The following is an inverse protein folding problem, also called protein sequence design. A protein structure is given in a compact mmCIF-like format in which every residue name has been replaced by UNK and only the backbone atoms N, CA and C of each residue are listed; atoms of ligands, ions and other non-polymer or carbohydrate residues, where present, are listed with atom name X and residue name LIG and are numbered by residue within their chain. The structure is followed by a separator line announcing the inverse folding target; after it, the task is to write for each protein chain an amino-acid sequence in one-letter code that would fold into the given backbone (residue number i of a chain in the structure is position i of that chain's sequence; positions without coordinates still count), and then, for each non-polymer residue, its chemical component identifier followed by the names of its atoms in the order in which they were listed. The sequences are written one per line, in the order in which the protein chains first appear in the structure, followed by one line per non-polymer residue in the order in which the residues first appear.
data_IF_012412366815
#
_entry.id   IF_012412366815
#
_cell.length_a   1.000
_cell.length_b   1.000
_cell.length_c   1.000
_cell.angle_alpha   90.00
_cell.angle_beta   90.00
_cell.angle_gamma   90.00
#
_symmetry.space_group_name_H-M   'P 1'
#
loop_
_entity.id
_entity.type
_entity.pdbx_description
1 polymer ?
#
# COMPACT_ATOMS: atom_id res chain seq x y z
N UNK A 1 25.47 -10.16 2.84
CA UNK A 1 25.01 -9.11 3.74
C UNK A 1 24.97 -9.67 5.40
N UNK A 2 24.87 -8.90 6.06
CA UNK A 2 25.08 -9.96 7.53
C UNK A 2 23.70 -9.44 7.90
N UNK A 3 22.52 -10.72 7.96
CA UNK A 3 21.74 -10.50 8.49
C UNK A 3 21.16 -10.17 10.21
N UNK A 4 20.24 -9.12 10.03
CA UNK A 4 20.24 -8.98 11.81
C UNK A 4 18.41 -8.89 11.95
N UNK A 5 18.51 -9.35 13.37
CA UNK A 5 17.54 -9.70 14.07
C UNK A 5 15.99 -8.16 13.52
N UNK A 6 17.03 -6.84 13.99
CA UNK A 6 15.74 -5.85 13.64
C UNK A 6 15.57 -5.30 12.45
N UNK A 7 16.53 -5.92 11.31
CA UNK A 7 16.52 -5.33 9.97
C UNK A 7 15.42 -6.36 9.20
N UNK A 8 15.81 -7.64 9.29
CA UNK A 8 15.72 -8.96 8.12
C UNK A 8 14.43 -9.75 9.08
N UNK A 9 14.15 -9.67 10.51
CA UNK A 9 13.13 -10.71 10.95
C UNK A 9 12.22 -10.48 11.94
N UNK A 10 12.67 -8.79 12.25
CA UNK A 10 11.12 -8.10 12.97
C UNK A 10 10.78 -7.14 11.78
N UNK A 11 9.79 -7.23 11.45
CA UNK A 11 8.75 -6.52 10.45
C UNK A 11 8.85 -5.30 10.95
N UNK A 12 8.26 -4.21 10.56
CA UNK A 12 7.62 -3.19 10.85
C UNK A 12 6.10 -3.35 11.69
N UNK A 13 5.80 -2.52 12.86
CA UNK A 13 4.74 -2.45 13.32
C UNK A 13 3.46 -2.21 12.08
N UNK A 14 2.57 -2.84 11.91
CA UNK A 14 1.91 -2.69 10.17
C UNK A 14 0.61 -3.19 10.61
N UNK A 15 -0.71 -2.54 10.29
CA UNK A 15 -2.17 -3.00 9.93
C UNK A 15 -2.11 -3.90 8.94
N UNK A 16 -2.73 -4.90 9.04
CA UNK A 16 -3.21 -6.03 7.79
C UNK A 16 -2.85 -7.34 7.47
N UNK A 17 -3.36 -8.25 6.95
CA UNK A 17 -3.02 -9.66 7.28
C UNK A 17 -1.63 -9.83 6.57
N UNK A 18 -1.12 -9.58 5.78
CA UNK A 18 -0.02 -9.91 4.89
C UNK A 18 0.72 -8.75 4.83
N UNK A 19 2.68 -8.76 5.23
CA UNK A 19 3.66 -7.49 5.69
C UNK A 19 4.22 -7.16 3.71
N UNK A 20 3.72 -8.26 2.90
CA UNK A 20 4.63 -9.06 1.94
C UNK A 20 3.07 -7.82 1.18
N UNK A 21 2.20 -7.77 0.96
CA UNK A 21 0.90 -7.36 0.75
C UNK A 21 0.78 -5.64 1.08
N UNK A 22 0.81 -5.55 2.47
CA UNK A 22 0.07 -4.38 2.34
C UNK A 22 1.34 -3.48 2.90
N UNK A 23 2.03 -4.29 3.73
CA UNK A 23 3.43 -2.73 3.75
C UNK A 23 4.49 -2.92 2.47
N UNK A 24 4.00 -3.21 1.71
CA UNK A 24 5.32 -3.49 0.40
C UNK A 24 4.05 -2.05 -0.23
N UNK A 25 2.66 -2.47 -0.35
CA UNK A 25 2.05 -1.95 -1.54
C UNK A 25 1.81 -0.40 -0.83
N UNK A 26 2.00 -0.18 0.37
CA UNK A 26 1.90 1.11 1.43
C UNK A 26 3.30 1.75 0.46
N UNK A 27 4.70 0.73 0.89
CA UNK A 27 6.03 1.60 0.42
C UNK A 27 6.38 2.01 -1.06
N UNK A 28 4.86 1.24 -1.78
CA UNK A 28 5.59 1.60 -3.32
C UNK A 28 4.32 3.05 -3.11
N UNK A 29 3.07 3.05 -2.82
CA UNK A 29 1.96 3.98 -2.71
C UNK A 29 2.90 5.06 -2.28
N UNK A 30 3.48 5.21 -0.96
CA UNK A 30 4.05 6.72 -0.65
C UNK A 30 5.61 7.22 -1.80
N UNK A 31 6.06 6.04 -2.07
CA UNK A 31 7.31 6.48 -3.13
C UNK A 31 6.87 7.16 -4.31
N UNK A 32 5.08 6.58 -5.17
CA UNK A 32 4.38 7.14 -6.30
C UNK A 32 4.01 8.67 -5.50
N UNK A 33 3.39 8.67 -4.25
CA UNK A 33 3.21 10.11 -3.95
C UNK A 33 4.51 11.35 -3.73
N UNK A 34 5.72 10.75 -3.29
CA UNK A 34 7.05 11.62 -2.91
C UNK A 34 7.08 12.27 -4.32
N UNK A 35 7.19 11.11 -5.66
CA UNK A 35 7.73 11.48 -6.74
C UNK A 35 6.55 12.85 -7.65
N UNK A 36 5.34 12.39 -7.19
CA UNK A 36 4.51 13.38 -7.55
C UNK A 36 3.87 14.59 -6.68
N UNK A 37 5.18 15.09 -5.71
CA UNK A 37 4.97 15.73 -5.05
C UNK A 37 3.87 15.83 -4.01
N UNK A 38 2.95 15.06 -3.49
CA UNK A 38 1.77 14.42 -2.55
C UNK A 38 0.37 14.90 -3.75
N UNK A 39 0.84 15.17 -5.01
CA UNK A 39 -0.51 15.98 -5.93
C UNK A 39 -0.69 14.37 -6.95
N UNK A 40 -2.04 13.92 -6.53
CA UNK A 40 -2.23 12.40 -7.63
C UNK A 40 -3.37 12.56 -7.73
N UNK A 41 -3.74 13.29 -8.94
CA UNK A 41 -5.66 12.96 -9.65
C UNK A 41 -6.02 11.41 -9.85
N UNK A 42 -5.33 10.92 -10.62
CA UNK A 42 -5.62 9.59 -11.20
C UNK A 42 -4.63 8.32 -10.51
N UNK A 43 -4.82 7.34 -10.88
CA UNK A 43 -3.48 6.13 -10.57
C UNK A 43 -4.55 4.99 -10.88
N UNK A 44 -3.70 4.17 -12.22
CA UNK A 44 -3.76 2.58 -12.66
C UNK A 44 -3.07 2.03 -12.19
N UNK A 45 -3.51 1.20 -11.25
CA UNK A 45 -3.26 -0.33 -10.81
C UNK A 45 -2.97 -1.44 -11.72
N UNK A 46 -2.05 -1.78 -12.39
CA UNK A 46 -1.66 -3.54 -13.19
C UNK A 46 -1.64 -4.50 -12.49
N UNK A 47 -1.89 -5.19 -13.11
CA UNK A 47 -1.04 -6.74 -11.84
C UNK A 47 -0.54 -8.16 -13.20
N UNK A 48 0.33 -8.11 -13.17
CA UNK A 48 0.51 -9.47 -14.38
C UNK A 48 -0.42 -10.77 -14.10
N UNK A 49 -1.08 -10.92 -14.71
CA UNK A 49 -2.46 -11.20 -14.47
C UNK A 49 -1.90 -13.21 -14.66
N UNK A 50 -0.80 -13.91 -14.61
CA UNK A 50 -0.09 -15.07 -14.24
C UNK A 50 0.67 -14.87 -12.84
N UNK A 51 0.82 -13.69 -12.00
CA UNK A 51 1.16 -13.14 -10.46
C UNK A 51 0.58 -13.57 -9.66
N UNK A 52 0.42 -13.70 -8.35
CA UNK A 52 0.22 -14.12 -7.14
C UNK A 52 -1.10 -13.01 -6.40
N UNK A 53 -0.65 -11.82 -6.82
CA UNK A 53 -1.90 -10.60 -6.79
C UNK A 53 -3.19 -10.16 -7.22
N UNK A 54 -3.29 -10.70 -8.72
CA UNK A 54 -4.20 -10.33 -8.68
C UNK A 54 -5.51 -11.18 -8.41
N UNK A 55 -5.34 -12.00 -7.82
CA UNK A 55 -6.78 -13.37 -6.80
C UNK A 55 -6.82 -12.57 -5.51
N UNK A 56 -5.58 -12.48 -4.58
CA UNK A 56 -5.37 -11.86 -3.32
C UNK A 56 -5.26 -10.52 -2.89
N UNK A 57 -5.17 -9.27 -3.72
CA UNK A 57 -4.46 -8.27 -3.67
C UNK A 57 -5.51 -7.96 -2.39
N UNK A 58 -6.93 -7.53 -2.90
CA UNK A 58 -7.85 -7.54 -1.61
C UNK A 58 -7.77 -7.49 -0.14
N UNK A 59 -7.70 -9.62 -0.31
CA UNK A 59 -7.78 -10.30 0.61
C UNK A 59 -6.61 -10.00 1.52
N UNK A 60 -5.69 -10.08 1.39
CA UNK A 60 -4.07 -9.59 1.84
C UNK A 60 -3.75 -7.95 1.88
N UNK A 61 -4.37 -7.32 1.53
CA UNK A 61 -4.35 -5.90 1.73
C UNK A 61 -3.26 -5.01 1.28
N UNK A 62 -3.26 -5.94 -0.48
CA UNK A 62 -2.69 -4.90 -0.97
C UNK A 62 -3.37 -3.56 -1.15
N UNK A 63 -4.88 -3.62 -1.90
CA UNK A 63 -5.81 -2.48 -1.92
C UNK A 63 -5.27 -0.97 -0.96
N UNK A 64 -5.75 -1.79 0.57
CA UNK A 64 -5.53 -1.10 1.66
C UNK A 64 -3.74 -0.55 1.70
N UNK A 65 -3.22 -1.04 1.57
CA UNK A 65 -1.46 -0.44 1.63
C UNK A 65 -1.33 0.42 0.64
N UNK A 66 -1.62 0.08 -0.57
CA UNK A 66 -1.24 0.86 -1.85
C UNK A 66 -2.23 2.55 -1.69
N UNK A 67 -3.41 2.49 -1.09
CA UNK A 67 -4.05 3.69 -1.05
C UNK A 67 -3.55 4.00 0.18
N UNK A 68 -3.29 3.69 1.20
CA UNK A 68 -2.83 4.73 2.23
C UNK A 68 -1.96 5.17 2.13
N UNK A 69 -0.65 4.09 1.44
CA UNK A 69 0.11 5.06 1.00
C UNK A 69 0.58 6.00 -0.02
N UNK A 70 -0.35 6.17 -0.96
CA UNK A 70 -1.28 6.95 -1.84
C UNK A 70 -1.39 8.71 -1.10
N UNK A 71 -2.40 7.85 0.32
CA UNK A 71 -2.80 9.39 1.31
C UNK A 71 -2.01 9.72 2.04
N UNK A 72 -0.31 9.19 2.12
CA UNK A 72 0.75 9.26 3.02
C UNK A 72 0.80 9.10 4.19
N UNK A 73 0.10 7.83 4.32
CA UNK A 73 -0.24 7.28 5.36
C UNK A 73 0.80 6.22 6.00
N UNK A 74 1.35 6.12 7.15
CA UNK A 74 2.08 4.75 7.59
C UNK A 74 1.46 3.87 7.72
N UNK A 75 2.49 2.78 7.51
CA UNK A 75 1.94 1.47 7.79
C UNK A 75 1.18 1.09 9.15
N UNK A 76 1.45 1.74 9.96
CA UNK A 76 0.55 1.44 11.68
C UNK A 76 -0.53 2.44 11.34
N UNK A 77 -1.07 3.37 11.17
CA UNK A 77 -1.88 4.13 10.87
C UNK A 77 -3.51 3.63 11.05
N UNK A 78 -4.14 4.18 12.20
CA UNK A 78 -5.88 3.21 12.41
C UNK A 78 -6.63 3.34 11.12
N UNK A 79 -6.24 4.56 10.05
CA UNK A 79 -7.19 4.60 8.98
C UNK A 79 -7.08 4.18 8.40
N UNK A 80 -5.80 2.97 7.58
CA UNK A 80 -5.86 2.01 6.91
C UNK A 80 -7.04 1.44 6.22
N UNK A 81 -7.52 0.51 7.36
CA UNK A 81 -8.61 -0.41 6.87
C UNK A 81 -9.86 0.43 5.93
N UNK A 82 -9.76 2.12 5.97
CA UNK A 82 -10.85 3.22 5.65
C UNK A 82 -10.05 3.68 4.41
N UNK A 83 -9.15 2.96 4.05
CA UNK A 83 -8.37 4.06 2.98
C UNK A 83 -8.91 3.44 1.39
N UNK A 84 -10.05 2.52 1.65
CA UNK A 84 -10.43 3.03 -0.12
C UNK A 84 -11.75 3.73 -0.12
N UNK A 85 -12.05 4.14 0.93
CA UNK A 85 -13.11 5.60 1.31
C UNK A 85 -12.10 6.63 1.06
N UNK A 86 -11.55 6.61 1.65
CA UNK A 86 -10.76 7.90 2.09
C UNK A 86 -9.96 8.05 0.60
N UNK A 87 -9.44 7.50 -0.26
CA UNK A 87 -8.62 7.86 -1.11
C UNK A 87 -9.71 8.51 -2.35
N UNK A 88 -11.16 8.04 -2.38
CA UNK A 88 -12.10 8.54 -3.27
C UNK A 88 -12.51 9.99 -2.70
N UNK A 89 -12.79 9.43 -1.31
CA UNK A 89 -12.72 11.46 -0.69
C UNK A 89 -11.67 12.06 -0.56
N UNK A 90 -10.89 12.10 -0.96
CA UNK A 90 -9.44 13.05 -1.73
C UNK A 90 -9.66 13.15 -2.65
N UNK A 91 -10.36 12.68 -4.05
CA UNK A 91 -10.50 12.93 -4.99
C UNK A 91 -9.93 12.21 -6.22
N UNK A 92 -8.79 10.80 -5.61
CA UNK A 92 -8.01 10.56 -6.67
C UNK A 92 -8.98 9.16 -6.86
N UNK A 93 -8.99 9.07 -8.65
CA UNK A 93 -9.60 8.06 -9.26
C UNK A 93 -8.82 7.37 -9.80
N UNK A 94 -8.80 6.20 -8.99
CA UNK A 94 -8.44 4.50 -8.82
C UNK A 94 -9.03 3.68 -9.39
N UNK A 95 -8.59 3.09 -11.28
CA UNK A 95 -8.37 1.58 -11.58
C UNK A 95 -7.73 0.78 -11.31
N UNK A 96 -8.01 -0.42 -10.94
CA UNK A 96 -7.75 -1.28 -11.22
C UNK A 96 -8.01 -3.27 -12.10
#
# INVERSE_FOLDING_TARGET
MIVSIFNDVIGPVMRGPSSSHCAAALRIGRVARDLMEGRIDAVLVEFDRRGSLPTTHKSQGSDMGLFGGLLGWDAADERLPDSPRAIREAGVSVSI
#
